data_IF_230182829309
#
_entry.id   IF_230182829309
#
_cell.length_a   1.000
_cell.length_b   1.000
_cell.length_c   1.000
_cell.angle_alpha   90.00
_cell.angle_beta   90.00
_cell.angle_gamma   90.00
#
_symmetry.space_group_name_H-M   'P 1'
#
loop_
_entity.id
_entity.type
_entity.pdbx_description
1 polymer ?
#
# COMPACT_ATOMS: atom_id res chain seq x y z
N UNK A 1 33.12 -38.95 53.48
CA UNK A 1 33.72 -37.64 52.11
C UNK A 1 32.50 -38.38 51.03
N UNK A 2 32.69 -39.40 50.83
CA UNK A 2 32.25 -40.02 49.13
C UNK A 2 30.37 -40.27 49.23
N UNK A 3 29.69 -40.26 50.71
CA UNK A 3 28.41 -40.42 50.81
C UNK A 3 27.76 -39.31 50.59
N UNK A 4 28.19 -38.15 51.40
CA UNK A 4 28.07 -36.82 51.61
C UNK A 4 28.12 -36.02 49.98
N UNK A 5 29.30 -36.68 48.96
CA UNK A 5 29.48 -35.86 47.92
C UNK A 5 27.72 -36.42 47.26
N UNK A 6 27.66 -37.78 47.30
CA UNK A 6 26.13 -38.49 46.74
C UNK A 6 25.16 -37.99 46.69
N UNK A 7 24.85 -37.36 48.14
CA UNK A 7 23.58 -36.91 48.78
C UNK A 7 23.47 -35.05 48.46
N UNK A 8 24.30 -34.67 47.92
CA UNK A 8 24.70 -33.33 47.17
C UNK A 8 24.15 -33.57 46.30
N UNK A 9 25.24 -34.03 44.86
CA UNK A 9 24.21 -34.64 43.84
C UNK A 9 23.11 -35.07 43.91
N UNK A 10 22.68 -35.98 44.27
CA UNK A 10 20.85 -36.22 44.15
C UNK A 10 20.19 -34.92 44.41
N UNK A 11 20.57 -34.32 45.85
CA UNK A 11 19.45 -33.03 45.76
C UNK A 11 19.87 -32.00 44.61
N UNK A 12 21.07 -31.59 44.37
CA UNK A 12 20.47 -30.77 42.74
C UNK A 12 20.48 -31.45 41.71
N UNK A 13 20.24 -32.57 41.84
CA UNK A 13 19.24 -33.28 40.48
C UNK A 13 18.15 -33.25 40.73
N UNK A 14 17.42 -33.34 42.15
CA UNK A 14 16.16 -33.01 42.34
C UNK A 14 15.61 -31.39 42.12
N UNK A 15 16.40 -31.20 42.46
CA UNK A 15 16.41 -29.33 42.38
C UNK A 15 15.98 -29.25 41.20
N UNK A 16 17.08 -28.92 40.31
CA UNK A 16 16.90 -29.33 38.58
C UNK A 16 15.76 -29.57 38.24
N UNK A 17 14.90 -30.65 38.44
CA UNK A 17 13.85 -31.25 37.83
C UNK A 17 12.54 -30.60 38.20
N UNK A 18 12.45 -29.43 39.30
CA UNK A 18 11.63 -29.07 39.82
C UNK A 18 11.20 -27.30 39.17
N UNK A 19 12.06 -26.77 37.96
CA UNK A 19 12.52 -25.47 38.05
C UNK A 19 11.71 -25.31 36.79
N UNK A 20 11.04 -26.21 36.06
CA UNK A 20 10.43 -26.00 34.77
C UNK A 20 8.83 -26.23 34.33
N UNK A 21 7.59 -25.44 35.56
CA UNK A 21 6.45 -25.29 35.23
C UNK A 21 6.44 -23.97 34.18
N UNK A 22 6.34 -24.38 33.09
CA UNK A 22 6.08 -23.15 32.04
C UNK A 22 4.51 -23.22 32.18
N UNK A 23 3.54 -22.22 32.96
CA UNK A 23 2.20 -22.10 32.91
C UNK A 23 1.50 -21.28 31.23
N UNK A 24 1.10 -22.56 31.01
CA UNK A 24 0.92 -22.35 29.51
C UNK A 24 -0.45 -21.90 29.70
N UNK A 25 -0.93 -20.68 29.42
CA UNK A 25 -1.86 -20.23 28.84
C UNK A 25 -2.99 -20.11 27.62
N UNK A 26 -3.80 -20.77 27.50
CA UNK A 26 -4.58 -21.18 26.55
C UNK A 26 -5.97 -19.88 26.17
N UNK A 27 -5.95 -19.14 24.92
CA UNK A 27 -7.03 -18.43 24.82
C UNK A 27 -8.80 -19.45 24.76
N UNK A 28 -9.15 -19.94 25.82
CA UNK A 28 -10.67 -20.65 25.96
C UNK A 28 -11.44 -20.57 25.11
N UNK A 29 -11.82 -19.21 25.37
CA UNK A 29 -13.25 -17.75 24.18
C UNK A 29 -12.41 -16.92 23.97
N UNK A 30 -12.68 -16.70 22.81
CA UNK A 30 -12.64 -14.97 22.73
C UNK A 30 -14.34 -14.63 21.36
N UNK A 31 -14.38 -14.37 22.23
CA UNK A 31 -15.58 -12.85 21.45
C UNK A 31 -15.26 -11.52 20.92
N UNK A 32 -15.52 -11.27 19.66
CA UNK A 32 -15.73 -10.32 19.15
C UNK A 32 -16.72 -9.69 18.19
N UNK A 33 -17.09 -8.57 17.80
CA UNK A 33 -17.66 -8.05 17.34
C UNK A 33 -17.37 -6.53 16.33
N UNK A 34 -18.22 -6.52 15.42
CA UNK A 34 -17.73 -5.25 14.85
C UNK A 34 -18.94 -4.02 15.10
N UNK A 35 -18.11 -3.02 14.88
CA UNK A 35 -19.35 -1.93 15.28
C UNK A 35 -19.43 -1.19 14.06
N UNK A 36 -20.21 -0.89 13.04
CA UNK A 36 -20.07 -0.56 11.40
C UNK A 36 -20.10 0.86 11.69
N UNK A 37 -18.91 1.68 11.58
CA UNK A 37 -19.28 3.04 11.53
C UNK A 37 -19.72 3.52 10.13
N UNK A 38 -20.81 4.08 10.36
CA UNK A 38 -21.66 5.18 9.55
C UNK A 38 -22.39 6.27 9.75
N UNK A 39 -22.62 7.17 9.17
CA UNK A 39 -23.12 8.49 8.98
C UNK A 39 -23.79 9.00 10.54
N UNK A 40 -24.40 7.84 10.96
CA UNK A 40 -25.43 8.00 11.97
C UNK A 40 -24.40 8.41 13.24
N UNK A 41 -23.13 8.38 12.99
CA UNK A 41 -22.00 7.92 14.38
C UNK A 41 -21.73 9.94 14.15
N UNK A 42 -21.98 10.55 13.38
CA UNK A 42 -21.72 11.79 12.88
C UNK A 42 -22.45 12.74 13.62
N UNK A 43 -23.80 11.80 13.96
CA UNK A 43 -24.56 12.91 14.82
C UNK A 43 -24.27 13.38 16.15
N UNK A 44 -23.28 12.35 17.30
CA UNK A 44 -23.12 12.81 18.28
C UNK A 44 -21.43 12.21 18.17
N UNK A 45 -20.53 13.25 17.48
CA UNK A 45 -19.39 13.34 17.81
C UNK A 45 -18.91 13.67 18.99
N UNK A 46 -17.01 12.80 19.96
CA UNK A 46 -16.78 13.20 20.64
C UNK A 46 -16.44 14.76 20.87
N UNK A 47 -16.66 15.20 21.73
CA UNK A 47 -16.45 16.87 22.03
C UNK A 47 -15.15 17.29 21.76
N UNK A 48 -14.05 16.26 23.21
CA UNK A 48 -12.59 16.33 22.74
C UNK A 48 -12.03 15.74 21.47
N UNK A 49 -12.19 15.22 21.09
CA UNK A 49 -11.80 14.73 19.30
C UNK A 49 -12.34 15.74 18.40
N UNK A 50 -13.19 16.27 18.26
CA UNK A 50 -13.76 16.99 17.39
C UNK A 50 -12.77 18.53 17.52
N UNK A 51 -12.60 19.13 19.01
CA UNK A 51 -12.23 19.90 19.33
C UNK A 51 -10.34 19.87 18.63
N UNK A 52 -9.77 19.08 18.62
CA UNK A 52 -8.77 18.87 18.25
C UNK A 52 -8.41 18.92 16.92
N UNK A 53 -9.31 18.25 15.90
CA UNK A 53 -9.55 17.97 14.38
C UNK A 53 -9.57 19.73 14.08
N UNK A 54 -10.93 19.99 14.83
CA UNK A 54 -11.05 21.26 13.88
C UNK A 54 -9.92 22.37 13.91
N UNK A 55 -8.71 22.66 15.30
CA UNK A 55 -7.47 23.04 15.39
C UNK A 55 -7.06 22.93 13.77
N UNK A 56 -6.90 21.71 13.12
CA UNK A 56 -6.20 21.67 11.84
C UNK A 56 -7.29 21.77 10.87
N UNK A 57 -8.08 21.09 10.62
CA UNK A 57 -9.49 20.98 9.86
C UNK A 57 -9.35 22.27 8.85
N UNK A 58 -8.80 23.94 9.07
CA UNK A 58 -9.40 24.92 8.52
C UNK A 58 -8.32 24.81 7.35
N UNK A 59 -7.24 24.78 8.06
CA UNK A 59 -6.57 24.72 7.45
C UNK A 59 -6.01 23.72 6.29
N UNK A 60 -6.45 22.81 6.85
CA UNK A 60 -6.38 21.54 5.25
C UNK A 60 -7.65 21.59 4.48
N UNK A 61 -8.43 22.15 4.80
CA UNK A 61 -9.62 22.46 3.87
C UNK A 61 -9.52 23.07 3.08
N UNK A 62 -8.50 24.69 3.55
CA UNK A 62 -8.38 25.52 2.21
C UNK A 62 -7.27 25.34 1.60
N UNK A 63 -6.51 24.09 1.88
CA UNK A 63 -5.34 23.62 0.83
C UNK A 63 -6.24 22.41 -0.13
N UNK A 64 -6.86 21.62 0.30
CA UNK A 64 -7.83 20.09 -0.26
C UNK A 64 -9.09 20.09 -0.81
N UNK A 65 -9.79 21.78 -0.73
CA UNK A 65 -10.36 21.90 -1.44
C UNK A 65 -10.62 22.39 -2.57
N UNK A 66 -9.30 22.99 -2.93
CA UNK A 66 -8.55 23.57 -4.09
C UNK A 66 -9.14 22.74 -5.38
N UNK A 67 -9.77 22.96 -6.24
CA UNK A 67 -10.40 22.34 -7.78
C UNK A 67 -9.29 22.89 -8.17
N UNK A 68 -8.58 21.85 -9.11
CA UNK A 68 -7.50 21.54 -10.05
C UNK A 68 -7.83 21.15 -11.20
N UNK A 69 -9.19 20.70 -11.43
CA UNK A 69 -9.16 19.80 -12.92
C UNK A 69 -10.77 19.27 -12.66
N UNK A 70 -11.32 18.64 -13.73
CA UNK A 70 -12.47 17.79 -14.11
C UNK A 70 -12.20 16.60 -15.15
N UNK A 71 -13.19 15.43 -14.62
CA UNK A 71 -12.91 14.19 -15.37
C UNK A 71 -14.36 14.10 -15.80
N UNK A 72 -14.39 13.38 -16.88
CA UNK A 72 -15.75 13.54 -17.42
C UNK A 72 -16.26 11.90 -17.16
N UNK A 73 -15.65 11.03 -16.41
CA UNK A 73 -15.85 9.77 -15.86
C UNK A 73 -15.02 9.43 -14.84
N UNK A 74 -16.02 8.49 -13.93
CA UNK A 74 -14.81 8.05 -12.96
C UNK A 74 -13.67 6.72 -13.27
N UNK A 75 -12.71 7.42 -12.35
CA UNK A 75 -11.57 6.22 -12.96
C UNK A 75 -11.44 5.29 -11.65
N UNK A 76 -11.58 4.07 -12.19
CA UNK A 76 -11.12 3.21 -11.00
C UNK A 76 -10.12 2.94 -11.33
N UNK A 77 -9.68 1.89 -10.08
CA UNK A 77 -7.93 1.13 -10.22
C UNK A 77 -8.13 -0.08 -10.06
N UNK A 78 -7.61 -0.85 -11.27
CA UNK A 78 -8.01 -2.66 -11.22
C UNK A 78 -6.71 -2.93 -11.94
N UNK A 79 -6.53 -4.30 -11.49
CA UNK A 79 -5.50 -5.31 -12.48
C UNK A 79 -7.00 -6.08 -13.41
N UNK A 80 -5.89 -6.63 -14.83
CA UNK A 80 -4.30 -6.11 -15.14
C UNK A 80 -4.21 -4.93 -15.63
N UNK A 81 -5.12 -4.00 -15.56
CA UNK A 81 -5.26 -2.52 -15.86
C UNK A 81 -6.78 -1.81 -15.79
N UNK A 82 -5.88 -0.42 -15.71
CA UNK A 82 -7.48 0.42 -15.51
C UNK A 82 -7.10 1.71 -16.23
N UNK A 83 -8.42 2.74 -16.55
CA UNK A 83 -8.25 3.67 -16.98
C UNK A 83 -7.03 4.63 -16.14
N UNK A 84 -6.97 4.88 -14.76
CA UNK A 84 -6.55 5.69 -13.26
C UNK A 84 -4.79 5.36 -14.05
N UNK A 85 -5.23 3.59 -13.69
CA UNK A 85 -3.73 3.35 -13.53
C UNK A 85 -2.67 3.68 -15.09
N UNK A 86 -3.24 3.44 -15.97
CA UNK A 86 -2.87 3.64 -17.57
C UNK A 86 -2.77 4.98 -18.10
N UNK A 87 -3.53 6.18 -17.09
CA UNK A 87 -3.50 7.45 -16.72
C UNK A 87 -2.36 7.93 -16.05
N UNK A 88 -2.06 7.59 -14.85
CA UNK A 88 -0.92 8.18 -14.04
C UNK A 88 0.12 7.65 -14.87
N UNK A 89 0.29 6.47 -15.44
CA UNK A 89 1.39 5.68 -16.32
C UNK A 89 2.22 6.72 -17.33
N UNK A 90 1.14 7.20 -18.10
CA UNK A 90 1.53 8.26 -18.89
C UNK A 90 1.77 9.41 -18.68
N UNK A 91 1.39 9.68 -17.72
CA UNK A 91 1.51 10.93 -16.96
C UNK A 91 2.89 11.05 -16.35
N UNK A 92 3.25 9.73 -15.62
CA UNK A 92 4.71 9.66 -15.76
C UNK A 92 5.95 9.88 -16.80
N UNK A 93 5.57 9.64 -17.71
CA UNK A 93 6.12 9.76 -19.02
C UNK A 93 6.28 10.67 -19.35
N UNK A 94 5.32 11.65 -19.31
CA UNK A 94 5.28 13.04 -19.97
C UNK A 94 5.56 13.89 -18.51
N UNK A 95 5.48 13.72 -17.29
CA UNK A 95 6.48 14.77 -16.48
C UNK A 95 8.01 13.74 -16.44
N UNK A 96 8.48 13.24 -16.39
CA UNK A 96 10.32 12.27 -16.75
C UNK A 96 10.73 13.32 -17.84
N UNK A 97 9.85 13.30 -18.93
CA UNK A 97 10.09 13.87 -20.14
C UNK A 97 10.18 15.46 -20.05
N UNK A 98 9.61 15.75 -19.55
CA UNK A 98 9.72 17.37 -19.15
C UNK A 98 10.50 17.95 -18.44
N UNK A 99 10.88 17.06 -17.60
CA UNK A 99 11.42 17.79 -16.47
C UNK A 99 13.07 17.06 -16.54
N UNK A 100 13.35 16.14 -17.54
CA UNK A 100 14.64 15.64 -17.79
C UNK A 100 15.48 16.09 -19.18
N UNK A 101 14.20 16.36 -19.98
CA UNK A 101 14.28 16.88 -21.80
C UNK A 101 14.87 16.08 -22.02
N UNK A 102 14.66 14.33 -21.33
CA UNK A 102 15.18 12.95 -22.38
C UNK A 102 13.55 12.10 -22.97
N UNK A 103 13.57 11.43 -23.79
CA UNK A 103 13.31 10.90 -23.66
C UNK A 103 12.94 9.34 -23.33
N UNK A 104 11.22 8.68 -22.67
CA UNK A 104 11.16 7.62 -22.21
C UNK A 104 10.99 6.36 -23.19
N UNK A 105 11.28 5.60 -23.04
CA UNK A 105 10.47 4.80 -23.70
C UNK A 105 9.32 3.75 -23.34
N UNK A 106 9.17 3.78 -22.10
CA UNK A 106 7.55 3.61 -20.86
C UNK A 106 7.94 4.16 -19.75
N UNK A 107 6.69 4.15 -19.24
CA UNK A 107 6.49 4.49 -17.45
C UNK A 107 5.98 2.86 -17.28
N UNK A 108 5.99 2.93 -15.70
CA UNK A 108 5.41 1.87 -15.19
C UNK A 108 5.12 2.43 -13.75
N UNK A 109 3.60 2.56 -13.75
CA UNK A 109 2.87 2.47 -11.96
C UNK A 109 2.60 1.40 -11.16
N UNK A 110 3.29 1.12 -9.72
CA UNK A 110 2.83 0.58 -9.14
C UNK A 110 1.05 0.60 -8.77
N UNK A 111 0.60 -0.14 -9.16
CA UNK A 111 -0.88 0.17 -8.86
C UNK A 111 -1.26 -0.01 -7.24
N UNK A 112 -0.55 -0.50 -6.25
CA UNK A 112 -0.72 -0.28 -4.82
C UNK A 112 -0.17 0.42 -4.49
N UNK A 113 0.50 1.61 -5.25
CA UNK A 113 0.62 3.47 -4.84
C UNK A 113 -0.36 4.04 -5.23
N UNK A 114 -2.14 3.89 -5.89
CA UNK A 114 -2.56 4.32 -6.42
C UNK A 114 -4.00 3.66 -5.35
N UNK A 115 -4.23 4.34 -4.20
CA UNK A 115 -4.80 3.90 -2.76
C UNK A 115 -6.74 4.03 -3.19
N UNK A 116 -7.55 5.35 -4.03
CA UNK A 116 -8.79 5.30 -4.29
C UNK A 116 -8.70 5.66 -5.65
N UNK A 117 -10.47 5.74 -6.03
CA UNK A 117 -10.50 6.18 -7.44
C UNK A 117 -11.00 7.39 -7.31
N UNK A 118 -10.55 7.70 -9.12
CA UNK A 118 -10.61 9.43 -8.98
C UNK A 118 -11.89 9.50 -9.37
N UNK A 119 -12.45 10.42 -8.55
CA UNK A 119 -14.10 10.87 -9.15
C UNK A 119 -14.43 11.54 -10.72
N UNK A 120 -15.46 11.08 -11.00
CA UNK A 120 -16.07 12.03 -11.79
C UNK A 120 -16.21 13.30 -11.24
N UNK A 121 -16.77 14.42 -12.16
CA UNK A 121 -16.78 16.18 -11.99
C UNK A 121 -15.89 16.32 -11.60
N UNK A 122 -15.61 17.56 -10.45
CA UNK A 122 -14.60 18.33 -10.27
C UNK A 122 -13.66 17.73 -9.45
N UNK A 123 -12.29 17.84 -9.54
CA UNK A 123 -11.00 17.52 -9.27
C UNK A 123 -10.30 17.89 -8.30
N UNK A 124 -10.59 17.73 -6.86
CA UNK A 124 -9.44 18.45 -5.97
C UNK A 124 -8.04 18.26 -5.53
N UNK A 125 -7.34 19.03 -4.93
CA UNK A 125 -6.12 18.66 -4.06
C UNK A 125 -5.92 17.45 -3.61
N UNK A 126 -7.40 17.58 -2.41
CA UNK A 126 -7.67 16.19 -1.69
C UNK A 126 -8.10 15.08 -2.27
N UNK A 127 -8.87 15.18 -3.71
CA UNK A 127 -8.75 14.29 -4.03
C UNK A 127 -7.41 13.28 -4.68
N UNK A 128 -6.51 14.50 -5.22
CA UNK A 128 -5.18 13.98 -5.36
C UNK A 128 -3.99 13.37 -3.84
N UNK A 129 -4.13 13.89 -3.11
CA UNK A 129 -4.04 13.27 -1.84
C UNK A 129 -4.21 12.02 -1.38
N UNK A 130 -5.85 11.79 -1.78
CA UNK A 130 -6.37 10.57 -1.44
C UNK A 130 -6.05 9.34 -1.62
N UNK A 131 -5.89 9.45 -3.35
CA UNK A 131 -5.26 8.73 -4.79
C UNK A 131 -4.02 8.78 -4.61
N UNK A 132 -3.41 9.11 -4.08
CA UNK A 132 -1.60 9.28 -3.76
C UNK A 132 -1.44 9.44 -2.88
N UNK A 133 -1.23 9.30 -1.61
CA UNK A 133 -0.93 9.28 -0.22
C UNK A 133 0.73 9.47 0.20
N UNK A 134 1.04 9.07 -0.86
CA UNK A 134 2.55 8.51 -0.51
C UNK A 134 3.89 10.04 -1.02
N UNK A 135 4.68 10.09 -0.29
CA UNK A 135 6.11 10.93 -0.66
C UNK A 135 6.40 10.01 -1.56
N UNK A 136 6.18 9.79 -2.96
CA UNK A 136 7.05 9.31 -3.99
C UNK A 136 7.70 9.93 -4.90
N UNK A 137 9.04 9.75 -5.08
CA UNK A 137 9.94 10.43 -6.25
C UNK A 137 9.53 9.74 -8.21
N UNK A 138 9.54 10.28 -8.78
CA UNK A 138 9.80 9.57 -10.19
C UNK A 138 11.14 9.67 -10.73
N UNK A 139 11.69 8.62 -10.89
CA UNK A 139 13.21 7.95 -10.86
C UNK A 139 13.10 7.45 -12.63
N UNK A 140 14.19 7.94 -12.76
CA UNK A 140 14.42 7.54 -14.88
C UNK A 140 15.36 6.57 -14.42
N UNK A 141 15.55 5.51 -14.99
CA UNK A 141 16.45 4.04 -15.31
C UNK A 141 16.46 4.23 -17.01
N UNK A 142 17.73 3.26 -17.18
CA UNK A 142 18.05 2.36 -18.08
C UNK A 142 18.44 1.37 -18.08
N UNK A 143 17.79 0.26 -18.47
CA UNK A 143 17.92 -1.25 -18.68
C UNK A 143 17.88 -1.61 -19.87
N UNK A 144 18.64 -2.88 -19.45
CA UNK A 144 18.98 -3.81 -21.10
C UNK A 144 17.68 -4.47 -20.89
N UNK A 145 18.04 -5.05 -22.79
CA UNK A 145 16.67 -5.45 -23.53
C UNK A 145 15.99 -6.86 -22.61
N UNK A 146 17.39 -7.09 -21.84
CA UNK A 146 16.63 -8.95 -20.97
C UNK A 146 16.01 -8.06 -19.82
N UNK A 147 16.53 -7.17 -19.05
CA UNK A 147 15.95 -6.65 -17.78
C UNK A 147 14.64 -6.34 -18.07
N UNK A 148 14.76 -5.69 -18.97
CA UNK A 148 13.23 -5.18 -19.72
C UNK A 148 12.25 -6.01 -19.24
N UNK A 149 12.49 -7.19 -20.38
CA UNK A 149 11.80 -8.75 -20.07
C UNK A 149 11.32 -9.51 -18.76
N UNK A 150 12.48 -9.50 -18.00
CA UNK A 150 12.39 -9.80 -16.64
C UNK A 150 11.75 -8.87 -16.02
N UNK A 151 11.44 -7.31 -16.07
CA UNK A 151 10.48 -7.01 -15.28
C UNK A 151 9.02 -6.74 -16.03
N UNK A 152 8.72 -7.38 -16.91
CA UNK A 152 7.54 -7.31 -17.59
C UNK A 152 6.95 -9.04 -17.36
N UNK A 153 8.06 -10.11 -17.27
CA UNK A 153 7.66 -11.23 -16.69
C UNK A 153 6.93 -10.83 -15.51
N UNK A 154 7.25 -10.12 -14.37
CA UNK A 154 7.49 -9.92 -13.08
C UNK A 154 6.02 -9.17 -12.84
N UNK A 155 6.00 -8.33 -13.56
CA UNK A 155 4.36 -7.85 -13.69
C UNK A 155 3.37 -8.43 -13.91
N UNK A 156 3.74 -8.99 -14.71
CA UNK A 156 2.52 -10.74 -15.68
C UNK A 156 2.80 -11.31 -14.26
N UNK A 157 3.48 -11.99 -13.78
CA UNK A 157 3.30 -12.45 -12.69
C UNK A 157 2.20 -11.96 -11.22
N UNK A 158 2.62 -10.58 -11.19
CA UNK A 158 1.81 -10.06 -10.04
C UNK A 158 0.51 -9.66 -10.97
N UNK A 159 -0.38 -10.09 -11.94
CA UNK A 159 -1.46 -9.62 -12.17
C UNK A 159 -1.64 -8.04 -13.13
N UNK A 160 -0.76 -7.74 -13.59
CA UNK A 160 -0.69 -6.57 -14.09
C UNK A 160 0.13 -5.62 -13.30
N UNK A 161 0.51 -4.68 -13.57
CA UNK A 161 0.74 -3.05 -13.08
C UNK A 161 -0.04 -2.43 -14.22
N UNK A 162 -0.11 -0.72 -13.93
CA UNK A 162 0.46 0.41 -14.30
C UNK A 162 0.94 0.54 -15.49
N UNK A 163 0.80 0.57 -17.02
CA UNK A 163 1.86 0.63 -17.98
C UNK A 163 1.61 1.40 -18.78
N UNK A 164 2.45 2.73 -19.35
CA UNK A 164 2.22 3.73 -20.56
C UNK A 164 2.10 3.03 -21.97
N UNK A 165 1.40 3.87 -22.60
CA UNK A 165 0.67 3.97 -23.87
C UNK A 165 1.79 3.57 -24.94
N UNK A 166 3.13 3.70 -24.90
CA UNK A 166 4.20 3.18 -25.41
C UNK A 166 4.38 1.42 -25.46
N UNK A 167 3.59 1.00 -24.66
CA UNK A 167 3.90 -0.50 -24.43
C UNK A 167 2.75 -1.42 -24.64
N UNK A 168 2.56 -2.45 -25.23
CA UNK A 168 1.23 -2.95 -24.97
C UNK A 168 1.85 -4.47 -24.48
N UNK A 169 1.19 -5.02 -23.55
CA UNK A 169 1.53 -5.96 -22.79
C UNK A 169 0.75 -7.11 -22.37
N UNK A 170 1.04 -8.47 -23.20
CA UNK A 170 -0.09 -9.74 -22.75
C UNK A 170 0.17 -10.48 -22.08
N UNK A 171 -0.38 -10.49 -20.75
CA UNK A 171 -0.49 -11.70 -19.61
C UNK A 171 -0.97 -12.78 -20.38
N UNK A 172 -0.11 -13.98 -20.47
CA UNK A 172 -0.27 -15.20 -20.68
C UNK A 172 -0.75 -16.13 -19.43
N UNK A 173 -1.80 -17.23 -19.72
CA UNK A 173 -2.06 -18.10 -18.92
C UNK A 173 -0.75 -18.69 -18.23
N UNK A 174 0.18 -18.79 -18.95
CA UNK A 174 1.50 -19.25 -17.73
C UNK A 174 2.57 -18.49 -17.34
N UNK A 175 1.94 -16.86 -16.91
CA UNK A 175 2.25 -15.85 -15.75
C UNK A 175 3.43 -15.10 -16.65
N UNK A 176 3.61 -15.22 -18.03
CA UNK A 176 4.39 -14.80 -18.83
C UNK A 176 4.20 -13.14 -19.53
N UNK A 177 4.81 -12.17 -19.52
CA UNK A 177 4.49 -11.87 -20.23
C UNK A 177 4.78 -11.72 -21.86
N UNK A 178 4.02 -11.11 -23.17
CA UNK A 178 4.03 -11.44 -24.48
C UNK A 178 3.59 -10.16 -24.98
N UNK A 179 4.23 -9.49 -26.14
CA UNK A 179 4.20 -8.22 -26.71
C UNK A 179 5.43 -8.19 -27.38
#
# INVERSE_FOLDING_TARGET
FMNTLKYIIVGVVLYTITACTATHYTVIESKGYTIPVTERLDASPDASVAEIINIYKTKVDSITSRVIGQSEIAMDVERPQSCLSNFTSDLLVETAEKNTGKKCDFGVMNIGGIRTSLPEGDITVGNIFSIFPFENSISVITLKGKDVKDLFDIIARRGGEGVSKQVEVKIGKDGKAYG
#
